data_IF_632073281250
#
_entry.id   IF_632073281250
#
_cell.length_a   1.000
_cell.length_b   1.000
_cell.length_c   1.000
_cell.angle_alpha   90.00
_cell.angle_beta   90.00
_cell.angle_gamma   90.00
#
_symmetry.space_group_name_H-M   'P 1'
#
loop_
_entity.id
_entity.type
_entity.pdbx_description
1 polymer ?
#
# COMPACT_ATOMS: atom_id res chain seq x y z
N UNK A 1 -0.35 -8.28 -9.41
CA UNK A 1 1.11 -6.94 -9.71
C UNK A 1 1.41 -6.71 -8.72
N UNK A 2 2.51 -6.11 -7.97
CA UNK A 2 3.44 -5.12 -7.03
C UNK A 2 2.21 -4.24 -6.90
N UNK A 3 1.20 -3.72 -7.25
CA UNK A 3 0.23 -2.72 -6.54
C UNK A 3 -0.80 -3.78 -5.83
N UNK A 4 -1.62 -4.76 -6.94
CA UNK A 4 -2.40 -5.44 -5.62
C UNK A 4 -1.87 -6.18 -4.49
N UNK A 5 -0.69 -6.70 -4.64
CA UNK A 5 -0.10 -7.39 -3.41
C UNK A 5 0.09 -6.06 -2.35
N UNK A 6 0.58 -4.61 -2.41
CA UNK A 6 0.48 -3.75 -1.61
C UNK A 6 -0.46 -3.25 -1.25
N UNK A 7 -1.89 -3.51 -2.00
CA UNK A 7 -3.18 -2.98 -1.79
C UNK A 7 -3.75 -3.71 -0.55
N UNK A 8 -3.36 -5.31 -1.20
CA UNK A 8 -3.90 -6.86 -0.27
C UNK A 8 -3.34 -7.07 1.08
N UNK A 9 -1.83 -6.20 1.18
CA UNK A 9 -1.17 -6.58 2.08
C UNK A 9 -1.72 -5.29 3.18
N UNK A 10 -2.14 -3.92 2.66
CA UNK A 10 -2.99 -3.14 3.58
C UNK A 10 -4.22 -3.72 3.82
N UNK A 11 -5.04 -4.19 3.35
CA UNK A 11 -6.56 -4.81 3.44
C UNK A 11 -6.14 -6.19 4.75
N UNK A 12 -4.61 -6.53 4.63
CA UNK A 12 -4.87 -7.74 5.46
C UNK A 12 -4.57 -7.43 6.82
N UNK A 13 -4.72 -6.19 7.08
CA UNK A 13 -3.76 -5.71 8.33
C UNK A 13 -5.44 -5.20 9.29
N UNK A 14 -5.54 -6.41 10.63
CA UNK A 14 -6.57 -5.57 10.73
C UNK A 14 -7.40 -4.32 11.68
N UNK A 15 -5.95 -3.67 11.84
CA UNK A 15 -6.60 -2.16 12.39
C UNK A 15 -6.61 -1.28 11.40
N UNK A 16 -6.77 -1.80 9.98
CA UNK A 16 -7.15 -0.96 8.88
C UNK A 16 -7.89 -1.08 8.53
N UNK A 17 -9.11 -0.18 8.23
CA UNK A 17 -10.27 -0.56 7.53
C UNK A 17 -10.61 0.14 6.19
N UNK A 18 -9.72 0.65 5.43
CA UNK A 18 -9.64 1.18 4.30
C UNK A 18 -7.90 2.07 3.91
N UNK A 19 -8.05 1.34 2.81
CA UNK A 19 -6.86 2.05 1.77
C UNK A 19 -7.35 3.14 1.12
N UNK A 20 -6.49 4.17 0.63
CA UNK A 20 -6.33 5.12 -0.16
C UNK A 20 -5.22 4.77 -1.23
N UNK A 21 -5.85 4.97 -2.28
CA UNK A 21 -4.71 4.82 -3.46
C UNK A 21 -5.07 5.67 -4.19
N UNK A 22 -3.63 6.40 -4.55
CA UNK A 22 -3.62 7.47 -5.62
C UNK A 22 -3.33 6.82 -7.04
N UNK A 23 -4.25 6.95 -8.27
CA UNK A 23 -3.69 6.89 -9.53
C UNK A 23 -3.49 7.80 -10.40
N UNK A 24 -3.23 7.46 -11.52
CA UNK A 24 -3.29 8.53 -12.84
C UNK A 24 -3.72 8.09 -13.88
N UNK A 25 -5.12 7.20 -13.94
CA UNK A 25 -5.83 6.80 -15.30
C UNK A 25 -6.80 5.75 -14.64
N UNK A 26 -7.79 5.61 -15.39
CA UNK A 26 -8.74 4.80 -15.30
C UNK A 26 -8.40 3.00 -15.33
N UNK A 27 -7.33 2.99 -16.38
CA UNK A 27 -7.05 1.18 -16.48
C UNK A 27 -6.25 1.18 -15.27
N UNK A 28 -4.96 2.02 -14.65
CA UNK A 28 -4.87 1.73 -13.04
C UNK A 28 -5.94 1.10 -12.26
N UNK A 29 -6.60 2.40 -11.74
CA UNK A 29 -7.89 2.07 -11.43
C UNK A 29 -8.45 0.72 -11.22
N UNK A 30 -8.37 0.06 -12.57
CA UNK A 30 -9.22 -1.37 -13.04
C UNK A 30 -8.52 -1.99 -12.42
N UNK A 31 -7.12 -2.58 -12.71
CA UNK A 31 -5.97 -2.96 -12.12
C UNK A 31 -6.29 -2.85 -10.87
N UNK A 32 -6.06 -2.17 -10.43
CA UNK A 32 -5.75 -2.14 -8.87
C UNK A 32 -6.75 -2.51 -7.91
N UNK A 33 -8.22 -2.21 -8.35
CA UNK A 33 -9.14 -2.99 -7.50
C UNK A 33 -9.44 -4.48 -7.66
N UNK A 34 -8.46 -5.36 -8.57
CA UNK A 34 -8.93 -6.71 -8.50
C UNK A 34 -7.92 -6.87 -7.30
N UNK A 35 -7.28 -5.96 -6.53
CA UNK A 35 -6.59 -6.71 -5.34
C UNK A 35 -7.23 -6.75 -4.06
N UNK A 36 -8.69 -6.54 -4.08
CA UNK A 36 -9.24 -6.78 -2.75
C UNK A 36 -9.88 -8.54 -3.38
N UNK A 37 -9.81 -9.02 -4.28
CA UNK A 37 -9.90 -10.55 -4.66
C UNK A 37 -8.70 -11.58 -3.83
N UNK A 38 -7.23 -10.68 -4.29
CA UNK A 38 -5.83 -11.38 -3.78
C UNK A 38 -6.14 -11.51 -2.68
N UNK A 39 -5.73 -12.73 -2.36
CA UNK A 39 -5.37 -12.99 -0.70
C UNK A 39 -3.77 -13.57 -0.33
N UNK A 40 -2.84 -13.16 0.47
CA UNK A 40 -1.86 -13.11 0.38
C UNK A 40 -1.55 -14.42 1.38
N UNK A 41 -0.58 -15.54 1.41
CA UNK A 41 0.05 -16.57 2.58
C UNK A 41 0.58 -15.45 3.49
N UNK A 42 0.12 -16.38 4.45
CA UNK A 42 0.89 -15.41 5.59
C UNK A 42 2.08 -15.51 6.02
N UNK A 43 2.92 -16.69 5.45
CA UNK A 43 4.48 -16.28 5.67
C UNK A 43 4.82 -15.12 4.61
N UNK A 44 3.89 -14.81 3.51
CA UNK A 44 4.37 -13.45 2.08
C UNK A 44 3.87 -12.59 3.22
N UNK A 45 3.22 -12.24 4.04
CA UNK A 45 2.25 -11.08 4.95
C UNK A 45 3.24 -10.72 5.97
N UNK A 46 3.99 -11.89 6.27
CA UNK A 46 5.37 -11.75 7.19
C UNK A 46 6.81 -11.12 6.75
N UNK A 47 6.74 -11.81 5.77
CA UNK A 47 7.87 -11.13 4.90
C UNK A 47 7.81 -9.41 4.27
N UNK A 48 6.10 -8.89 4.30
CA UNK A 48 5.90 -7.48 3.65
C UNK A 48 6.06 -6.95 4.84
N UNK A 49 5.71 -7.47 5.60
CA UNK A 49 5.72 -6.59 7.36
C UNK A 49 7.40 -6.12 7.09
N UNK A 50 8.28 -6.91 6.93
CA UNK A 50 9.74 -6.10 6.98
C UNK A 50 9.79 -5.60 6.30
N UNK A 51 9.57 -4.89 5.12
CA UNK A 51 10.01 -3.92 4.53
C UNK A 51 9.10 -2.85 4.60
N UNK A 52 9.54 -1.96 5.78
CA UNK A 52 10.05 -0.80 6.38
C UNK A 52 11.06 0.28 5.94
N UNK A 53 10.21 1.20 5.37
CA UNK A 53 11.11 2.41 5.13
C UNK A 53 11.56 3.27 5.61
N UNK A 54 12.79 3.68 6.66
CA UNK A 54 12.93 4.41 7.56
C UNK A 54 13.68 5.55 6.21
N UNK A 55 12.97 6.48 6.20
CA UNK A 55 12.94 7.72 5.18
C UNK A 55 12.37 8.81 5.24
N UNK A 56 13.42 9.81 6.39
CA UNK A 56 12.60 10.90 6.82
C UNK A 56 12.02 12.15 5.84
N UNK A 57 12.57 11.64 4.46
CA UNK A 57 11.62 12.48 3.42
C UNK A 57 10.70 12.24 2.96
N UNK A 58 10.13 11.10 3.25
CA UNK A 58 9.16 10.54 2.63
C UNK A 58 7.40 10.72 2.61
N UNK A 59 7.31 10.97 4.10
CA UNK A 59 5.79 11.32 4.78
C UNK A 59 6.00 12.28 6.09
N UNK A 60 7.04 13.14 5.58
CA UNK A 60 7.73 14.14 7.12
C UNK A 60 6.67 15.86 6.13
N UNK A 61 5.72 16.34 7.13
CA UNK A 61 5.27 17.22 6.71
C UNK A 61 6.82 18.79 6.89
N UNK A 62 7.56 18.33 8.07
CA UNK A 62 8.73 19.40 8.39
C UNK A 62 9.73 19.70 7.05
N UNK A 63 9.73 18.32 6.34
CA UNK A 63 10.82 18.46 4.98
C UNK A 63 9.76 19.05 3.84
N UNK A 64 9.26 19.39 3.73
CA UNK A 64 7.84 19.14 2.63
C UNK A 64 7.96 21.12 1.81
N UNK A 65 8.83 21.78 2.61
CA UNK A 65 9.05 23.01 2.43
C UNK A 65 8.24 24.10 2.26
N UNK A 66 7.37 23.82 2.80
CA UNK A 66 6.04 24.41 2.98
C UNK A 66 6.31 25.51 3.82
N UNK A 67 6.39 27.10 3.51
CA UNK A 67 6.62 28.43 4.42
C UNK A 67 5.97 28.67 5.71
#
# INVERSE_FOLDING_TARGET
SPAQAAISFALSQERLSTALIGVRSVDELEENLKAVDVTLPDPLLHEMAKLRLDDDNLLNPATWGIP
#
